data_IF_585440327111
#
_entry.id   IF_585440327111
#
_cell.length_a   1.000
_cell.length_b   1.000
_cell.length_c   1.000
_cell.angle_alpha   90.00
_cell.angle_beta   90.00
_cell.angle_gamma   90.00
#
_symmetry.space_group_name_H-M   'P 1'
#
loop_
_entity.id
_entity.type
_entity.pdbx_description
1 polymer ?
#
# COMPACT_ATOMS: atom_id res chain seq x y z
N UNK A 1 26.53 -13.94 -16.04
CA UNK A 1 26.20 -14.75 -16.67
C UNK A 1 24.42 -15.63 -15.90
N UNK A 2 23.49 -14.99 -16.38
CA UNK A 2 22.00 -15.10 -16.16
C UNK A 2 20.79 -14.42 -16.28
N UNK A 3 20.74 -14.89 -17.64
CA UNK A 3 19.49 -13.80 -18.55
C UNK A 3 18.19 -13.99 -17.97
N UNK A 4 17.69 -12.83 -17.00
CA UNK A 4 16.26 -13.09 -16.32
C UNK A 4 15.58 -13.55 -17.95
N UNK A 5 14.57 -14.24 -18.27
CA UNK A 5 13.80 -14.19 -19.27
C UNK A 5 12.20 -13.57 -18.83
N UNK A 6 12.34 -12.12 -18.81
CA UNK A 6 11.21 -11.89 -18.74
C UNK A 6 10.27 -12.13 -20.19
N UNK A 7 9.49 -13.32 -19.60
CA UNK A 7 8.14 -13.23 -20.14
C UNK A 7 6.93 -12.17 -20.38
N UNK A 8 7.14 -10.90 -19.83
CA UNK A 8 6.46 -9.96 -20.33
C UNK A 8 5.39 -10.13 -21.25
N UNK A 9 4.41 -10.69 -21.66
CA UNK A 9 3.39 -10.78 -22.27
C UNK A 9 2.54 -9.65 -21.67
N UNK A 10 2.98 -8.38 -22.53
CA UNK A 10 2.09 -7.14 -22.95
C UNK A 10 2.18 -6.18 -21.44
N UNK A 11 2.25 -5.07 -21.75
CA UNK A 11 2.51 -3.88 -20.98
C UNK A 11 3.19 -4.39 -19.59
N UNK A 12 4.15 -4.16 -19.40
CA UNK A 12 4.78 -3.80 -17.83
C UNK A 12 4.76 -4.78 -16.57
N UNK A 13 3.80 -5.50 -16.54
CA UNK A 13 3.39 -6.61 -15.47
C UNK A 13 3.56 -8.12 -15.47
N UNK A 14 4.51 -8.70 -14.58
CA UNK A 14 4.82 -10.28 -14.06
C UNK A 14 3.57 -11.29 -14.13
N UNK A 15 4.51 -12.37 -13.90
CA UNK A 15 2.95 -13.31 -13.26
C UNK A 15 2.95 -12.89 -12.28
N UNK A 16 4.36 -12.81 -11.42
CA UNK A 16 3.97 -12.66 -10.07
C UNK A 16 2.91 -11.43 -9.44
N UNK A 17 2.88 -10.51 -9.96
CA UNK A 17 2.32 -9.16 -10.42
C UNK A 17 0.93 -9.38 -10.15
N UNK A 18 0.68 -10.10 -10.77
CA UNK A 18 -0.68 -10.39 -11.02
C UNK A 18 -1.75 -11.67 -10.02
N UNK A 19 -0.39 -12.39 -9.61
CA UNK A 19 -0.42 -13.03 -8.26
C UNK A 19 -0.64 -12.49 -7.16
N UNK A 20 -0.04 -11.69 -7.04
CA UNK A 20 -0.34 -10.50 -6.28
C UNK A 20 -1.46 -9.68 -6.06
N UNK A 21 -2.41 -9.59 -7.25
CA UNK A 21 -3.33 -8.53 -7.74
C UNK A 21 -4.12 -9.65 -7.14
N UNK A 22 -4.26 -10.52 -7.49
CA UNK A 22 -5.98 -11.53 -7.38
C UNK A 22 -5.45 -12.29 -5.89
N UNK A 23 -4.35 -12.01 -4.70
CA UNK A 23 -4.48 -12.51 -3.17
C UNK A 23 -5.00 -11.01 -2.46
N UNK A 24 -4.59 -9.75 -3.21
CA UNK A 24 -4.99 -8.75 -2.83
C UNK A 24 -6.41 -8.80 -2.86
N UNK A 25 -7.09 -8.92 -4.54
CA UNK A 25 -8.17 -8.80 -4.14
C UNK A 25 -9.52 -9.42 -3.84
N UNK A 26 -8.59 -10.98 -3.17
CA UNK A 26 -9.11 -11.94 -2.78
C UNK A 26 -9.42 -11.42 -1.02
N UNK A 27 -8.24 -10.34 -0.43
CA UNK A 27 -8.11 -9.80 1.01
C UNK A 27 -9.22 -8.90 0.85
N UNK A 28 -9.21 -8.17 0.12
CA UNK A 28 -10.04 -6.85 0.31
C UNK A 28 -11.48 -7.41 0.32
N UNK A 29 -12.15 -8.17 -0.67
CA UNK A 29 -13.26 -8.78 -0.97
C UNK A 29 -13.97 -9.34 0.33
N UNK A 30 -12.83 -9.38 1.15
CA UNK A 30 -13.28 -10.18 2.68
C UNK A 30 -13.40 -9.21 3.69
N UNK A 31 -12.27 -8.44 3.67
CA UNK A 31 -11.72 -7.25 5.04
C UNK A 31 -12.54 -5.84 4.79
N UNK A 32 -13.04 -5.23 3.82
CA UNK A 32 -13.90 -4.50 2.96
C UNK A 32 -14.74 -4.90 1.76
N UNK A 33 -15.87 -5.78 2.44
CA UNK A 33 -17.27 -5.86 1.10
C UNK A 33 -17.74 -4.11 0.60
N UNK A 34 -18.11 -4.54 -0.08
CA UNK A 34 -18.70 -3.88 -1.42
C UNK A 34 -19.89 -3.19 -0.37
N UNK A 35 -20.73 -3.44 0.13
CA UNK A 35 -21.53 -2.87 1.09
C UNK A 35 -21.55 -2.20 2.20
N UNK A 36 -20.30 -2.69 3.11
CA UNK A 36 -19.72 -1.96 4.08
C UNK A 36 -18.95 -0.56 3.79
N UNK A 37 -18.28 -0.42 2.35
CA UNK A 37 -17.53 0.56 2.04
C UNK A 37 -18.59 1.41 1.44
N UNK A 38 -19.84 0.53 0.35
CA UNK A 38 -20.95 2.22 -0.06
C UNK A 38 -21.74 2.95 1.20
N UNK A 39 -22.02 1.84 2.50
CA UNK A 39 -22.44 2.51 3.90
C UNK A 39 -21.86 3.50 3.97
N UNK A 40 -20.46 3.00 4.27
CA UNK A 40 -19.22 4.21 4.49
C UNK A 40 -19.23 5.63 3.83
N UNK A 41 -19.04 4.98 2.36
CA UNK A 41 -19.46 6.15 1.51
C UNK A 41 -19.92 7.52 1.59
N UNK A 42 -21.44 6.69 1.90
CA UNK A 42 -22.77 7.01 1.80
C UNK A 42 -23.03 7.86 3.18
N UNK A 43 -22.48 7.93 4.14
CA UNK A 43 -22.58 8.36 5.37
C UNK A 43 -21.99 9.99 5.64
N UNK A 44 -23.54 10.78 6.14
CA UNK A 44 -23.11 11.66 5.76
C UNK A 44 -22.43 12.75 6.89
N UNK A 45 -21.86 11.56 7.81
CA UNK A 45 -21.18 12.48 8.98
C UNK A 45 -19.55 11.92 8.56
N UNK A 46 -18.49 12.65 8.75
CA UNK A 46 -17.54 12.69 8.49
C UNK A 46 -16.97 11.32 9.82
N UNK A 47 -15.83 10.34 9.23
CA UNK A 47 -15.14 9.51 10.20
C UNK A 47 -14.79 10.33 10.98
N UNK A 48 -15.39 9.72 12.15
CA UNK A 48 -14.47 10.15 13.52
C UNK A 48 -13.24 10.29 13.65
N UNK A 49 -12.45 11.08 14.53
CA UNK A 49 -11.44 11.67 14.22
C UNK A 49 -11.00 10.37 15.44
N UNK A 50 -9.42 9.97 15.16
CA UNK A 50 -9.35 8.55 15.79
C UNK A 50 -9.80 7.36 15.87
N UNK A 51 -10.74 7.09 14.86
CA UNK A 51 -11.33 5.71 14.67
C UNK A 51 -10.68 4.96 13.51
N UNK A 52 -9.94 4.09 14.06
CA UNK A 52 -8.96 3.12 12.85
C UNK A 52 -10.23 2.65 12.08
N UNK A 53 -10.28 2.41 10.44
CA UNK A 53 -10.98 0.96 10.19
C UNK A 53 -10.67 -0.19 10.10
N UNK A 54 -11.75 -1.12 10.90
CA UNK A 54 -11.15 -2.14 11.10
C UNK A 54 -10.08 -3.29 9.82
N UNK A 55 -10.44 -3.09 8.81
CA UNK A 55 -9.79 -3.74 7.53
C UNK A 55 -8.20 -3.24 8.21
N UNK A 56 -7.41 -2.34 8.73
CA UNK A 56 -6.16 -1.94 8.38
C UNK A 56 -5.58 -2.56 9.52
N UNK A 57 -5.94 -3.72 10.34
CA UNK A 57 -5.06 -4.48 10.90
C UNK A 57 -4.71 -5.67 10.25
N UNK A 58 -6.22 -6.09 9.30
CA UNK A 58 -5.77 -7.33 8.22
C UNK A 58 -4.88 -6.98 7.20
N UNK A 59 -4.80 -5.34 7.04
CA UNK A 59 -3.81 -5.02 5.54
C UNK A 59 -2.14 -5.27 6.40
N UNK A 60 -2.55 -4.73 7.69
CA UNK A 60 -0.67 -4.29 8.26
C UNK A 60 -0.53 -6.53 8.67
N UNK A 61 -0.89 -6.97 8.80
CA UNK A 61 -1.17 -8.36 9.34
C UNK A 61 -0.64 -9.31 8.15
N UNK A 62 -0.94 -8.57 6.78
CA UNK A 62 -0.56 -8.97 5.42
C UNK A 62 0.66 -8.17 5.12
N UNK A 63 0.88 -7.53 5.34
CA UNK A 63 2.54 -7.14 4.84
C UNK A 63 2.38 -5.28 3.95
N UNK A 64 0.86 -5.30 3.98
CA UNK A 64 0.70 -4.74 2.59
C UNK A 64 0.93 -3.37 2.79
N UNK A 65 0.82 -2.38 4.10
CA UNK A 65 1.54 -1.46 4.42
C UNK A 65 2.72 -1.16 4.38
N UNK A 66 3.45 -1.99 3.98
CA UNK A 66 5.11 -2.09 4.26
C UNK A 66 6.00 -2.62 2.97
N UNK A 67 5.00 -3.13 2.04
CA UNK A 67 5.24 -4.36 1.01
C UNK A 67 6.26 -3.73 -0.04
N UNK A 68 6.83 -2.69 0.10
CA UNK A 68 7.65 -1.66 -1.06
C UNK A 68 8.90 -1.60 0.48
N UNK A 69 8.82 -1.64 1.45
CA UNK A 69 9.74 -1.00 2.09
C UNK A 69 10.68 -2.20 2.75
N UNK A 70 12.42 -2.16 3.31
CA UNK A 70 12.94 -3.02 3.62
C UNK A 70 12.67 -4.03 4.42
N UNK A 71 13.05 -5.17 4.40
CA UNK A 71 12.78 -6.24 5.20
C UNK A 71 13.66 -5.85 6.86
N UNK A 72 14.77 -5.05 6.87
CA UNK A 72 15.10 -4.69 8.06
C UNK A 72 14.23 -4.17 8.75
N UNK A 73 13.17 -3.40 8.27
CA UNK A 73 12.03 -2.56 8.88
C UNK A 73 10.95 -3.26 9.45
N UNK A 74 10.75 -4.82 9.09
CA UNK A 74 9.76 -5.84 9.00
C UNK A 74 8.80 -5.01 7.25
N UNK A 75 9.48 -4.82 6.90
CA UNK A 75 8.71 -4.66 5.24
C UNK A 75 8.68 -5.71 4.57
N UNK A 76 8.37 -5.69 3.28
CA UNK A 76 7.91 -7.22 2.36
C UNK A 76 9.21 -7.33 1.38
N UNK A 77 9.87 -6.23 1.25
CA UNK A 77 11.44 -6.51 0.37
C UNK A 77 11.01 -5.66 -1.16
N UNK A 78 9.83 -6.05 -0.91
CA UNK A 78 9.11 -5.45 -2.61
C UNK A 78 9.65 -4.00 -3.29
N UNK A 79 9.40 -3.85 -4.41
CA UNK A 79 9.23 -2.16 -5.14
C UNK A 79 8.08 -1.32 -4.97
N UNK A 80 8.33 -0.58 -6.31
CA UNK A 80 6.87 0.68 -6.28
C UNK A 80 6.12 -0.28 -7.19
N UNK A 81 6.54 -1.04 -7.79
CA UNK A 81 5.47 -1.87 -8.87
C UNK A 81 4.15 -2.55 -7.89
N UNK A 82 5.03 -3.70 -7.33
CA UNK A 82 4.49 -4.69 -5.74
C UNK A 82 3.22 -3.29 -5.45
N UNK A 83 3.91 -2.24 -4.64
CA UNK A 83 3.17 -1.69 -4.35
C UNK A 83 1.79 -0.67 -5.16
N UNK A 84 2.50 -0.39 -5.99
CA UNK A 84 1.50 0.11 -7.31
C UNK A 84 0.01 -0.89 -7.54
N UNK A 85 0.51 -2.29 -7.52
CA UNK A 85 -0.36 -3.52 -7.67
C UNK A 85 -1.66 -3.36 -6.23
N UNK A 86 -1.08 -3.09 -5.35
CA UNK A 86 -1.37 -3.41 -4.05
C UNK A 86 -2.57 -1.85 -4.02
N UNK A 87 -2.23 -0.73 -4.78
CA UNK A 87 -2.86 0.37 -4.99
C UNK A 87 -3.79 0.47 -5.51
N UNK A 88 -3.56 -0.07 -6.79
CA UNK A 88 -4.57 -0.65 -8.04
C UNK A 88 -5.93 -1.25 -7.57
N UNK A 89 -5.42 -2.27 -6.44
CA UNK A 89 -7.12 -3.01 -5.97
C UNK A 89 -7.32 -2.45 -5.37
N UNK A 90 -6.68 -2.04 -4.04
CA UNK A 90 -7.25 -0.63 -2.94
C UNK A 90 -8.33 0.25 -3.50
N UNK A 91 -7.42 0.65 -4.74
CA UNK A 91 -8.66 1.60 -5.67
C UNK A 91 -9.84 0.92 -6.39
N UNK A 92 -10.07 -0.26 -6.50
CA UNK A 92 -10.71 -1.13 -7.01
C UNK A 92 -11.52 -1.32 -6.26
N UNK A 93 -11.18 -1.60 -5.02
CA UNK A 93 -12.15 -2.12 -4.12
C UNK A 93 -12.63 -0.38 -3.53
N UNK A 94 -12.72 0.29 -3.60
CA UNK A 94 -12.82 1.76 -3.33
C UNK A 94 -12.43 1.88 -1.82
N UNK A 95 -11.49 1.20 -1.27
CA UNK A 95 -11.28 0.89 0.42
C UNK A 95 -10.96 2.56 0.64
N UNK A 96 -11.58 2.69 1.76
CA UNK A 96 -11.90 3.41 2.86
C UNK A 96 -10.71 3.64 3.57
N UNK A 97 -10.48 4.93 3.95
CA UNK A 97 -9.64 5.55 5.25
C UNK A 97 -8.00 5.96 4.57
N UNK A 98 -6.87 6.03 5.37
CA UNK A 98 -5.88 6.76 5.36
C UNK A 98 -4.44 5.12 4.78
N UNK A 99 -5.29 4.52 4.35
CA UNK A 99 -4.13 3.08 3.57
C UNK A 99 -3.18 3.70 2.17
N UNK A 100 -4.00 5.10 1.54
CA UNK A 100 -3.09 5.60 0.77
C UNK A 100 -2.07 6.70 0.82
N UNK A 101 -2.44 7.20 2.06
CA UNK A 101 -1.50 8.46 2.92
C UNK A 101 -1.11 7.97 3.24
N UNK A 102 -0.52 6.50 4.19
CA UNK A 102 0.02 5.86 5.04
C UNK A 102 1.35 5.48 3.71
N UNK A 103 0.91 4.52 2.95
CA UNK A 103 2.06 3.76 2.21
C UNK A 103 2.60 4.72 1.35
N UNK A 104 2.22 5.89 0.98
CA UNK A 104 2.72 7.46 0.10
C UNK A 104 3.68 7.49 1.29
N UNK A 105 3.47 8.21 2.56
CA UNK A 105 4.30 8.59 3.50
C UNK A 105 5.27 7.91 3.33
N UNK A 106 5.41 6.64 3.98
CA UNK A 106 6.50 5.58 4.04
C UNK A 106 7.45 5.46 2.60
N UNK A 107 6.37 5.40 1.64
CA UNK A 107 7.56 5.62 0.57
C UNK A 107 8.40 6.89 0.40
N UNK A 108 7.85 8.04 0.55
CA UNK A 108 8.36 9.34 0.39
C UNK A 108 9.43 9.11 1.67
N UNK A 109 9.68 8.61 2.82
CA UNK A 109 10.72 8.46 3.66
C UNK A 109 11.57 7.77 3.57
N UNK A 110 11.17 6.27 2.90
CA UNK A 110 12.19 5.71 2.66
C UNK A 110 13.35 6.29 1.08
N UNK A 111 12.71 7.46 0.11
CA UNK A 111 13.38 7.56 -0.82
C UNK A 111 14.82 8.77 -0.36
N UNK A 112 13.82 9.89 0.77
CA UNK A 112 14.34 10.30 1.13
C UNK A 112 15.37 10.08 2.03
N UNK A 113 15.05 9.15 3.15
CA UNK A 113 16.51 8.79 3.60
C UNK A 113 17.68 7.98 2.85
N UNK A 114 17.34 7.17 1.85
CA UNK A 114 18.14 6.85 0.75
C UNK A 114 18.87 8.32 0.08
N UNK A 115 18.32 8.90 0.13
CA UNK A 115 19.28 10.11 -0.66
C UNK A 115 20.08 10.91 -0.22
N UNK A 116 20.42 10.26 1.11
CA UNK A 116 20.96 11.03 2.42
C UNK A 116 20.55 11.91 3.38
N UNK A 117 19.66 12.08 4.30
CA UNK A 117 19.06 12.99 5.24
C UNK A 117 20.17 14.30 5.66
N UNK A 118 20.57 15.12 4.71
CA UNK A 118 20.92 16.22 4.83
C UNK A 118 19.97 17.66 4.64
N UNK A 119 18.94 16.90 3.66
CA UNK A 119 17.57 18.26 3.61
C UNK A 119 16.35 17.98 4.62
N UNK A 120 16.28 17.12 5.32
CA UNK A 120 15.35 16.96 6.49
C UNK A 120 15.37 17.00 7.95
N UNK A 121 16.80 17.87 8.26
CA UNK A 121 17.30 18.02 9.73
C UNK A 121 16.82 19.94 9.73
N UNK A 122 16.16 20.23 8.97
CA UNK A 122 15.88 21.29 9.14
C UNK A 122 14.47 21.79 9.48
N UNK A 123 13.61 21.43 9.25
CA UNK A 123 12.21 21.57 9.14
C UNK A 123 11.19 20.99 9.89
N UNK A 124 11.58 19.71 10.63
CA UNK A 124 10.86 18.66 11.33
C UNK A 124 11.53 18.86 13.25
N UNK A 125 12.43 19.98 13.36
CA UNK A 125 12.79 20.16 15.12
C UNK A 125 11.90 21.46 15.43
N UNK A 126 11.11 21.63 14.51
CA UNK A 126 10.08 22.98 15.16
C UNK A 126 9.00 22.87 15.12
N UNK A 127 8.36 21.53 15.51
CA UNK A 127 6.64 20.81 15.42
C UNK A 127 7.16 20.30 16.97
#
# INVERSE_FOLDING_TARGET
MGIGTGIGTGIGITEEHRALAHSVRGLLARVAPPGDVRELLDAESPAVPGVRPAHGKALAAQGLTGIHLPEAYGGGGGGLLDLAVVLEEAAHASLPGPFLATVLTSAVLRHAVAAGAGALGGPLREL
#
